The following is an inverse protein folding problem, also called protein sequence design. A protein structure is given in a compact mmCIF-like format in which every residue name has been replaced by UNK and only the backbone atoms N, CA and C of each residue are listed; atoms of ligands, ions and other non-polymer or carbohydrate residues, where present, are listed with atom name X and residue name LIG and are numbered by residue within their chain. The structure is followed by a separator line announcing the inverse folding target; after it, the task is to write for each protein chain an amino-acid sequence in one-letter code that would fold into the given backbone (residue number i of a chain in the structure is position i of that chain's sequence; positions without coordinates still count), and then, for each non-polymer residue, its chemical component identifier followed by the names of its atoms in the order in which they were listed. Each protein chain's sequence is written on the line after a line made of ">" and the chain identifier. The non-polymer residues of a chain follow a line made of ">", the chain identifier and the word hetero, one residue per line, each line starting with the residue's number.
data_IF_858341760187
#
_entry.id   IF_858341760187
#
_cell.length_a   1.000
_cell.length_b   1.000
_cell.length_c   1.000
_cell.angle_alpha   90.00
_cell.angle_beta   90.00
_cell.angle_gamma   90.00
#
_symmetry.space_group_name_H-M   'P 1'
#
loop_
_entity.id
_entity.type
_entity.pdbx_description
1 polymer ?
#
# COMPACT_ATOMS: atom_id res chain seq x y z
N UNK A 1 -11.84 -13.39 -9.70
CA UNK A 1 -12.57 -12.28 -9.02
C UNK A 1 -10.93 -11.48 -9.92
N UNK A 2 -11.56 -9.36 -10.01
CA UNK A 2 -10.59 -9.19 -10.96
C UNK A 2 -10.37 -7.78 -9.71
N UNK A 3 -9.19 -7.52 -9.63
CA UNK A 3 -8.79 -6.22 -8.79
C UNK A 3 -7.94 -5.52 -9.48
N UNK A 4 -7.96 -4.00 -9.16
CA UNK A 4 -7.41 -3.06 -9.71
C UNK A 4 -5.71 -2.86 -9.14
N UNK A 5 -4.81 -2.36 -9.92
CA UNK A 5 -3.60 -1.78 -9.54
C UNK A 5 -3.37 -0.60 -10.26
N UNK A 6 -3.70 0.83 -9.01
CA UNK A 6 -3.00 1.99 -9.48
C UNK A 6 -1.57 2.39 -9.21
N UNK A 7 -0.89 3.05 -10.43
CA UNK A 7 0.57 3.34 -10.09
C UNK A 7 1.21 3.92 -11.41
N UNK A 8 2.50 4.81 -10.70
CA UNK A 8 2.94 5.62 -11.45
C UNK A 8 4.00 4.52 -11.91
N UNK A 9 3.87 4.57 -13.51
CA UNK A 9 4.83 3.58 -14.49
C UNK A 9 6.51 4.23 -14.35
N UNK A 10 6.28 5.48 -14.21
CA UNK A 10 7.39 6.24 -14.00
C UNK A 10 8.80 5.59 -12.92
N UNK A 11 7.81 5.22 -11.68
CA UNK A 11 8.74 5.39 -10.53
C UNK A 11 9.17 3.51 -10.93
N UNK A 12 10.56 3.35 -10.75
CA UNK A 12 10.85 1.99 -11.03
C UNK A 12 10.49 0.89 -10.02
N UNK A 13 10.42 1.61 -8.22
CA UNK A 13 10.41 1.13 -7.65
C UNK A 13 8.66 0.59 -7.69
N UNK A 14 7.58 1.47 -8.09
CA UNK A 14 6.16 1.07 -8.46
C UNK A 14 6.09 -0.11 -9.12
N UNK A 15 6.79 0.27 -10.56
CA UNK A 15 6.92 -0.52 -11.66
C UNK A 15 6.91 -2.62 -10.97
N UNK A 16 8.26 -2.25 -10.23
CA UNK A 16 8.72 -3.40 -10.13
C UNK A 16 7.83 -4.22 -8.62
N UNK A 17 7.22 -3.58 -7.98
CA UNK A 17 5.92 -3.82 -7.30
C UNK A 17 5.13 -4.38 -8.10
N UNK A 18 4.22 -4.02 -8.66
CA UNK A 18 3.05 -4.25 -9.91
C UNK A 18 3.37 -5.65 -10.03
N UNK A 19 4.74 -5.83 -10.75
CA UNK A 19 5.27 -6.99 -11.63
C UNK A 19 5.51 -8.63 -10.54
N UNK A 20 5.10 -7.85 -9.22
CA UNK A 20 5.59 -8.95 -8.31
C UNK A 20 4.32 -9.38 -7.78
N UNK A 21 3.30 -8.30 -7.72
CA UNK A 21 1.64 -8.13 -7.85
C UNK A 21 1.13 -9.22 -8.54
N UNK A 22 1.12 -8.77 -10.08
CA UNK A 22 0.22 -9.39 -10.70
C UNK A 22 0.81 -11.24 -10.99
N UNK A 23 2.52 -11.81 -10.39
CA UNK A 23 2.59 -13.06 -10.77
C UNK A 23 2.01 -13.51 -9.51
N UNK A 24 1.13 -12.94 -7.80
CA UNK A 24 0.85 -13.37 -6.76
C UNK A 24 -0.31 -13.60 -6.85
N UNK A 25 -0.78 -12.76 -7.56
CA UNK A 25 -2.24 -12.24 -8.25
C UNK A 25 -2.92 -13.70 -9.32
N UNK A 26 -1.78 -13.83 -10.32
CA UNK A 26 -2.04 -15.04 -11.14
C UNK A 26 -2.08 -16.52 -10.80
N UNK A 27 -1.27 -16.40 -9.62
CA UNK A 27 -1.21 -17.64 -8.60
C UNK A 27 -2.09 -18.24 -7.70
N UNK A 28 -2.91 -16.79 -7.41
CA UNK A 28 -4.13 -17.13 -7.34
C UNK A 28 -5.56 -17.33 -7.90
N UNK A 29 -5.51 -17.59 -9.31
CA UNK A 29 -6.81 -17.01 -10.27
C UNK A 29 -7.26 -15.86 -10.22
N UNK A 30 -6.40 -14.55 -10.05
CA UNK A 30 -7.00 -13.01 -9.23
C UNK A 30 -6.72 -12.57 -10.59
N UNK A 31 -7.23 -11.82 -11.84
CA UNK A 31 -7.68 -11.19 -12.49
C UNK A 31 -6.85 -9.25 -12.41
N UNK A 32 -6.07 -9.24 -12.90
CA UNK A 32 -5.50 -7.68 -12.78
C UNK A 32 -6.21 -6.43 -13.95
N UNK A 33 -6.15 -5.52 -13.51
CA UNK A 33 -6.47 -4.89 -14.51
C UNK A 33 -5.89 -3.30 -14.04
N UNK A 34 -4.62 -2.73 -14.93
CA UNK A 34 -4.07 -1.58 -14.48
C UNK A 34 -4.45 -0.22 -14.99
N UNK A 35 -4.12 0.56 -14.15
CA UNK A 35 -4.41 1.85 -14.46
C UNK A 35 -2.99 2.67 -13.98
N UNK A 36 -2.61 3.43 -14.71
CA UNK A 36 -1.39 4.48 -14.56
C UNK A 36 -1.73 5.51 -14.49
N UNK A 37 -1.12 6.53 -13.71
CA UNK A 37 -0.98 7.93 -13.28
C UNK A 37 0.50 8.06 -13.59
N UNK A 38 0.48 9.80 -13.99
CA UNK A 38 1.81 10.83 -13.96
C UNK A 38 1.90 11.60 -13.35
N UNK A 39 0.83 12.33 -12.60
CA UNK A 39 0.34 13.03 -11.50
C UNK A 39 -0.78 12.33 -10.94
N UNK A 40 -1.07 13.47 -9.71
CA UNK A 40 -1.92 13.32 -8.94
C UNK A 40 -3.27 14.34 -9.32
N UNK A 41 -3.23 14.75 -10.43
CA UNK A 41 -4.25 15.31 -11.16
C UNK A 41 -4.86 14.17 -11.54
N UNK A 42 -4.27 12.65 -12.55
CA UNK A 42 -4.71 11.74 -12.74
C UNK A 42 -5.42 10.93 -12.31
N UNK A 43 -5.21 10.80 -10.58
CA UNK A 43 -5.60 10.00 -9.90
C UNK A 43 -7.44 9.58 -9.90
N UNK A 44 -8.34 10.61 -9.82
CA UNK A 44 -9.94 10.85 -9.94
C UNK A 44 -9.93 10.47 -11.08
N UNK A 45 -9.36 10.41 -12.38
CA UNK A 45 -9.81 9.63 -13.54
C UNK A 45 -9.63 8.26 -13.73
N UNK A 46 -8.31 7.56 -13.28
CA UNK A 46 -7.98 6.61 -12.72
C UNK A 46 -8.82 5.58 -11.99
N UNK A 47 -8.84 6.25 -11.04
CA UNK A 47 -9.90 5.25 -9.51
C UNK A 47 -11.31 5.37 -10.82
N UNK A 48 -12.00 5.86 -11.25
CA UNK A 48 -13.39 6.35 -11.91
C UNK A 48 -13.26 4.87 -13.30
N UNK A 49 -11.92 4.90 -14.01
CA UNK A 49 -11.84 4.29 -14.85
C UNK A 49 -11.97 2.60 -14.28
N UNK A 50 -11.53 2.52 -13.27
CA UNK A 50 -11.80 1.02 -12.96
C UNK A 50 -13.13 0.78 -11.87
N UNK A 51 -13.95 1.51 -11.34
CA UNK A 51 -15.20 1.51 -11.00
C UNK A 51 -15.82 0.73 -11.49
N UNK A 52 -16.77 -0.04 -10.76
CA UNK A 52 -17.73 -1.56 -11.05
C UNK A 52 -16.73 -2.51 -11.96
N UNK A 53 -15.83 -2.29 -12.16
CA UNK A 53 -15.00 -3.39 -12.97
C UNK A 53 -13.80 -4.11 -11.83
N UNK A 54 -13.80 -3.52 -10.96
CA UNK A 54 -12.75 -4.29 -9.91
C UNK A 54 -13.41 -4.57 -8.50
N UNK A 55 -13.22 -5.53 -7.53
CA UNK A 55 -13.73 -6.05 -6.30
C UNK A 55 -13.00 -5.06 -4.88
N UNK A 56 -11.22 -4.52 -5.70
CA UNK A 56 -10.44 -3.49 -4.85
C UNK A 56 -9.90 -3.40 -5.73
N UNK A 57 -8.74 -1.96 -4.73
CA UNK A 57 -7.45 -1.25 -5.75
C UNK A 57 -6.95 -1.45 -4.58
N UNK A 58 -5.03 -1.91 -4.75
CA UNK A 58 -3.54 -2.32 -4.62
C UNK A 58 -3.08 -1.05 -4.96
N UNK A 59 -2.38 -0.58 -4.20
CA UNK A 59 -1.26 0.29 -4.48
C UNK A 59 0.08 0.15 -4.15
N UNK A 60 1.24 -0.28 -4.88
CA UNK A 60 2.50 0.25 -4.46
C UNK A 60 2.90 1.18 -3.74
N UNK A 61 4.31 0.97 -2.42
CA UNK A 61 4.51 2.48 -2.23
C UNK A 61 5.01 3.08 -3.71
N UNK A 62 4.08 4.26 -3.92
CA UNK A 62 4.44 5.62 -4.89
C UNK A 62 3.99 6.62 -4.60
N UNK A 63 5.07 7.64 -5.19
CA UNK A 63 5.33 9.17 -4.72
C UNK A 63 4.33 9.71 -5.11
N UNK A 64 3.43 9.99 -6.18
CA UNK A 64 2.68 9.99 -6.93
C UNK A 64 1.24 9.92 -5.78
N UNK A 65 0.89 8.64 -5.82
CA UNK A 65 -0.27 7.99 -4.64
C UNK A 65 0.06 8.88 -3.30
N UNK A 66 1.51 8.82 -2.85
CA UNK A 66 1.02 9.36 -1.90
C UNK A 66 0.93 10.70 -1.56
N UNK A 67 1.29 11.33 -2.80
CA UNK A 67 0.90 13.04 -2.71
C UNK A 67 -0.26 13.35 -2.78
N UNK A 68 -0.76 12.73 -3.41
CA UNK A 68 -1.77 12.53 -3.94
C UNK A 68 -3.17 11.51 -2.62
N UNK A 69 -2.79 11.59 -1.56
CA UNK A 69 -3.40 10.39 -1.30
C UNK A 69 -5.13 10.58 -0.44
N UNK A 70 -5.61 12.01 -0.11
CA UNK A 70 -6.93 12.75 0.05
C UNK A 70 -7.77 12.28 -1.17
N UNK A 71 -7.42 12.68 -2.52
CA UNK A 71 -8.09 12.53 -3.63
C UNK A 71 -8.16 11.11 -4.09
N UNK A 72 -7.40 10.26 -3.38
CA UNK A 72 -7.22 8.60 -3.90
C UNK A 72 -8.72 8.02 -2.98
N UNK A 73 -8.22 8.44 -1.96
CA UNK A 73 -9.16 7.68 -0.70
C UNK A 73 -10.47 8.42 -0.75
N UNK A 74 -10.70 9.66 -1.14
CA UNK A 74 -12.28 10.00 -1.46
C UNK A 74 -12.68 9.12 -2.91
N UNK A 75 -12.02 9.39 -3.82
CA UNK A 75 -12.43 8.61 -5.11
C UNK A 75 -13.04 7.15 -5.14
N UNK A 76 -12.23 6.37 -4.38
CA UNK A 76 -12.48 5.08 -3.83
C UNK A 76 -13.32 4.90 -3.04
N UNK A 77 -13.31 5.26 -1.80
CA UNK A 77 -15.06 5.60 -1.10
C UNK A 77 -15.89 5.89 -1.97
N UNK A 78 -16.03 7.06 -2.40
CA UNK A 78 -17.39 7.31 -2.99
C UNK A 78 -17.90 6.44 -4.20
N UNK A 79 -17.08 5.94 -4.78
CA UNK A 79 -17.26 4.29 -5.57
C UNK A 79 -17.13 3.34 -4.69
N UNK A 80 -17.32 3.31 -3.23
CA UNK A 80 -17.16 1.77 -2.60
C UNK A 80 -16.42 0.72 -2.87
N UNK A 81 -15.39 1.17 -3.23
CA UNK A 81 -14.32 0.48 -3.84
C UNK A 81 -13.22 0.28 -2.48
N UNK A 82 -12.76 -0.80 -2.31
CA UNK A 82 -11.90 -1.10 -1.14
C UNK A 82 -10.56 -0.82 -1.48
N UNK A 83 -9.39 -0.59 -0.55
CA UNK A 83 -8.11 -0.02 -1.21
C UNK A 83 -7.32 -0.29 -0.09
N UNK A 84 -6.04 -1.36 -0.76
CA UNK A 84 -5.24 -1.65 -0.25
C UNK A 84 -4.20 -1.38 -0.64
N UNK A 85 -3.05 -0.40 0.22
CA UNK A 85 -2.28 0.36 -0.08
C UNK A 85 -0.90 -0.35 0.29
N UNK A 86 0.58 -0.25 0.04
CA UNK A 86 1.84 -0.51 0.22
C UNK A 86 1.77 0.11 1.64
N UNK A 87 1.47 1.41 1.87
CA UNK A 87 2.09 2.18 2.79
C UNK A 87 1.11 2.99 3.91
N UNK A 88 1.90 2.93 5.19
CA UNK A 88 0.79 3.30 6.21
C UNK A 88 0.22 4.62 6.27
N UNK A 89 0.69 5.06 5.66
CA UNK A 89 0.29 6.82 5.28
C UNK A 89 -1.03 7.11 4.99
N UNK A 90 -1.28 6.01 3.89
CA UNK A 90 -2.60 5.88 3.29
C UNK A 90 -3.79 5.61 3.61
N UNK A 91 -3.68 4.53 4.86
CA UNK A 91 -4.84 4.16 5.73
C UNK A 91 -4.77 5.42 6.82
N UNK A 92 -4.30 6.36 7.33
CA UNK A 92 -4.75 7.43 7.56
C UNK A 92 -4.95 8.30 6.95
N UNK A 93 -4.93 8.87 5.72
CA UNK A 93 -5.26 9.44 4.26
C UNK A 93 -6.97 9.04 4.01
N UNK A 94 -7.39 7.99 4.71
CA UNK A 94 -8.92 7.04 4.40
C UNK A 94 -8.52 6.17 3.05
N UNK A 95 -7.68 5.66 3.28
CA UNK A 95 -7.51 3.94 2.65
C UNK A 95 -8.07 2.81 3.16
N UNK A 96 -8.25 1.67 2.94
CA UNK A 96 -9.27 0.59 3.97
C UNK A 96 -8.47 0.25 4.80
N UNK A 97 -7.19 -1.01 4.23
CA UNK A 97 -6.22 -1.78 5.08
C UNK A 97 -5.13 -1.22 4.28
N UNK A 98 -3.92 -2.27 5.17
CA UNK A 98 -2.75 -2.32 4.49
C UNK A 98 -1.89 -3.60 4.98
N UNK A 99 -1.29 -4.35 5.11
CA UNK A 99 0.04 -4.58 5.60
C UNK A 99 1.56 -4.07 4.84
N UNK A 100 2.07 -3.30 5.30
CA UNK A 100 2.58 -1.89 5.28
C UNK A 100 4.10 -2.08 5.64
N UNK A 101 4.76 -1.09 5.08
CA UNK A 101 6.11 -0.91 5.80
C UNK A 101 6.09 0.08 6.87
N UNK A 102 6.90 -0.01 7.91
CA UNK A 102 7.10 0.59 9.32
C UNK A 102 8.37 1.17 8.71
N UNK A 103 8.12 2.63 8.63
CA UNK A 103 9.40 3.40 8.23
C UNK A 103 9.98 3.73 9.31
N UNK A 104 9.33 3.88 11.22
CA UNK A 104 10.40 3.88 12.00
C UNK A 104 11.26 3.09 11.89
N UNK A 105 10.56 1.99 12.20
CA UNK A 105 11.46 0.87 12.27
C UNK A 105 12.74 0.52 11.50
N UNK A 106 12.59 1.23 9.71
CA UNK A 106 13.32 1.09 9.07
C UNK A 106 14.06 1.97 9.17
N UNK A 107 14.09 3.41 9.70
CA UNK A 107 14.55 4.55 10.42
C UNK A 107 15.51 3.99 11.52
N UNK A 108 15.41 3.32 12.55
CA UNK A 108 15.50 2.78 13.66
C UNK A 108 16.50 1.67 13.19
N UNK A 109 16.48 0.14 11.98
CA UNK A 109 17.74 -0.37 11.75
C UNK A 109 18.55 0.56 10.92
N UNK A 110 18.39 1.26 10.08
CA UNK A 110 19.35 2.25 9.31
C UNK A 110 20.12 2.74 10.11
N UNK A 111 19.62 3.33 11.04
CA UNK A 111 20.49 4.27 11.93
C UNK A 111 21.32 3.00 13.00
N UNK A 112 21.01 2.21 13.53
CA UNK A 112 21.89 0.99 14.01
C UNK A 112 23.06 0.79 12.92
N UNK A 113 22.27 0.03 11.98
CA UNK A 113 23.82 -0.32 10.69
C UNK A 113 24.19 1.25 10.50
N UNK A 114 24.24 2.39 10.46
CA UNK A 114 25.10 3.46 10.46
C UNK A 114 26.16 3.40 11.93
N UNK A 115 25.31 3.38 12.91
CA UNK A 115 26.34 3.74 13.94
C UNK A 115 27.22 2.93 14.08
N UNK A 116 27.22 0.79 13.75
CA UNK A 116 28.13 0.41 13.46
C UNK A 116 29.32 0.40 12.69
N UNK A 117 28.96 1.21 11.30
CA UNK A 117 29.69 1.53 10.63
C UNK A 117 31.12 2.62 10.97
N UNK A 118 30.06 4.06 11.68
CA UNK A 118 30.81 4.68 12.62
C UNK A 118 32.19 4.49 13.63
N UNK A 119 31.37 3.51 14.39
CA UNK A 119 32.37 2.56 15.75
C UNK A 119 33.38 1.82 15.18
N UNK A 120 33.60 1.61 13.40
CA UNK A 120 34.11 0.04 12.91
C UNK A 120 33.76 -0.70 13.11
N UNK A 121 33.03 -1.38 13.68
CA UNK A 121 32.32 -2.94 14.32
C UNK A 121 32.02 -3.86 12.72
N UNK A 122 31.52 -2.77 11.86
CA UNK A 122 31.45 -3.34 10.30
C UNK A 122 31.70 -2.59 9.08
N UNK A 123 31.80 -3.03 7.68
CA UNK A 123 32.27 -2.23 6.88
C UNK A 123 31.01 -2.26 5.79
N UNK A 124 30.65 -1.76 5.28
CA UNK A 124 29.57 -1.34 4.47
C UNK A 124 29.16 -2.55 2.79
N UNK A 125 30.24 -2.96 2.84
CA UNK A 125 30.12 -3.95 1.33
C UNK A 125 30.51 -5.32 2.03
N UNK A 126 30.44 -5.38 4.20
CA UNK A 126 30.06 -6.81 4.46
C UNK A 126 29.16 -6.74 5.12
N UNK A 127 27.90 -5.78 5.08
CA UNK A 127 26.73 -5.70 5.86
C UNK A 127 25.70 -6.78 4.97
N UNK A 128 24.71 -7.29 5.61
CA UNK A 128 23.83 -7.66 4.62
C UNK A 128 22.31 -6.76 4.79
N UNK A 129 22.07 -6.95 3.63
CA UNK A 129 20.84 -5.80 3.35
C UNK A 129 19.55 -6.67 4.67
N UNK A 130 18.86 -5.98 5.05
CA UNK A 130 18.25 -6.05 6.34
C UNK A 130 16.88 -5.68 5.50
N UNK A 131 15.80 -6.48 6.43
CA UNK A 131 14.40 -6.68 6.03
C UNK A 131 13.66 -6.28 7.10
N UNK A 132 12.24 -5.87 7.15
CA UNK A 132 11.75 -6.06 8.31
C UNK A 132 10.48 -7.51 8.69
N UNK A 133 10.27 -7.81 9.72
CA UNK A 133 9.58 -8.49 9.91
C UNK A 133 8.34 -8.32 9.43
N UNK A 134 6.85 -9.07 9.38
CA UNK A 134 5.73 -9.36 8.66
C UNK A 134 5.18 -8.26 9.92
N UNK A 135 4.26 -7.13 9.07
CA UNK A 135 3.76 -6.71 10.13
C UNK A 135 2.17 -6.74 10.17
N UNK A 136 1.52 -6.70 11.23
CA UNK A 136 0.36 -7.06 11.52
C UNK A 136 -0.65 -5.76 10.71
N UNK A 137 -1.52 -6.28 10.02
CA UNK A 137 -2.60 -5.86 9.37
C UNK A 137 -2.98 -4.06 9.92
N UNK A 138 -3.50 -2.98 9.37
CA UNK A 138 -3.63 -1.85 10.05
C UNK A 138 -5.29 -1.52 9.18
N UNK A 139 -5.97 -1.55 9.88
CA UNK A 139 -7.43 -1.07 9.24
C UNK A 139 -8.25 0.10 9.57
N UNK A 140 -8.51 0.87 8.82
CA UNK A 140 -9.70 1.54 8.76
C UNK A 140 -10.68 1.95 9.07
N UNK A 141 -11.57 1.66 10.54
CA UNK A 141 -12.93 1.10 10.61
C UNK A 141 -13.88 2.19 10.07
N UNK A 142 -13.33 3.28 10.39
CA UNK A 142 -14.28 3.99 9.93
C UNK A 142 -14.48 4.37 8.07
N UNK A 143 -13.77 3.50 7.30
CA UNK A 143 -13.74 3.82 5.84
C UNK A 143 -14.37 2.72 5.73
N UNK A 144 -14.08 1.48 6.09
CA UNK A 144 -15.10 0.33 6.01
C UNK A 144 -16.59 0.70 6.27
N UNK A 145 -16.81 1.23 7.16
CA UNK A 145 -18.20 1.81 7.44
C UNK A 145 -18.90 2.44 6.67
N UNK A 146 -17.77 3.53 6.03
CA UNK A 146 -18.21 4.35 4.91
C UNK A 146 -18.54 3.98 3.45
N UNK A 147 -17.80 2.84 3.34
CA UNK A 147 -18.10 1.82 1.93
C UNK A 147 -18.80 0.72 2.08
N UNK A 148 -19.29 0.83 3.53
CA UNK A 148 -20.90 -0.06 3.78
C UNK A 148 -19.62 -2.13 4.24
N UNK A 149 -18.36 -2.00 4.20
CA UNK A 149 -17.92 -3.42 4.30
C UNK A 149 -17.82 -4.03 5.86
N UNK A 150 -18.26 -4.76 6.40
CA UNK A 150 -18.00 -5.18 7.15
C UNK A 150 -16.37 -6.16 7.31
N UNK A 151 -16.05 -6.11 8.50
CA UNK A 151 -14.41 -6.42 8.27
C UNK A 151 -14.87 -7.99 9.05
N UNK A 152 -14.34 -9.24 9.22
CA UNK A 152 -14.20 -10.67 9.56
C UNK A 152 -13.73 -10.39 10.98
N UNK A 153 -14.04 -11.08 11.56
CA UNK A 153 -13.51 -11.29 13.52
C UNK A 153 -12.25 -11.81 13.69
N UNK A 154 -12.08 -13.02 12.52
CA UNK A 154 -10.95 -13.12 12.46
C UNK A 154 -9.70 -12.36 12.19
N UNK A 155 -10.25 -11.37 11.07
CA UNK A 155 -8.90 -10.67 10.30
C UNK A 155 -8.46 -9.59 11.49
N UNK A 156 -10.02 -8.85 12.06
CA UNK A 156 -9.97 -7.99 13.52
C UNK A 156 -8.88 -8.46 14.58
N UNK A 157 -9.17 -9.75 14.99
CA UNK A 157 -7.97 -10.14 16.26
C UNK A 157 -7.07 -10.07 16.19
N UNK A 158 -6.07 -10.03 14.63
CA UNK A 158 -4.83 -10.31 14.39
C UNK A 158 -4.66 -8.52 13.89
N UNK A 159 -5.18 -7.38 13.89
CA UNK A 159 -5.13 -6.06 13.14
C UNK A 159 -4.89 -5.23 14.39
N UNK A 160 -4.10 -4.13 13.71
CA UNK A 160 -4.36 -2.93 14.35
C UNK A 160 -5.43 -1.80 14.01
N UNK A 161 -6.01 -1.44 14.60
CA UNK A 161 -7.68 -0.29 14.11
C UNK A 161 -7.01 1.39 14.17
N UNK A 162 -8.07 1.63 13.07
CA UNK A 162 -8.10 3.00 13.22
C UNK A 162 -9.70 3.45 13.00
N UNK A 163 -9.69 4.36 14.24
CA UNK A 163 -11.12 4.05 14.28
C UNK A 163 -11.88 5.96 13.27
N UNK A 164 -10.82 6.89 13.44
CA UNK A 164 -10.84 8.16 12.63
C UNK A 164 -10.57 8.25 11.29
#
# INVERSE_FOLDING_TARGET
>A
KTVGVLFNAGEVNSAFQVEIFKKAAAAKGVEVLEATVSSVNDIQQAVTSLSGKVAGLWFPTDNVLAAGTSILAKAANDAKIPTIPGDEALIRGGCLATIAVDYYTLGRMSGTMAADILEGKSKPADMAIQTQDAQKPLINLATAKAIGLTIPEDILKNAAVIEK
#
